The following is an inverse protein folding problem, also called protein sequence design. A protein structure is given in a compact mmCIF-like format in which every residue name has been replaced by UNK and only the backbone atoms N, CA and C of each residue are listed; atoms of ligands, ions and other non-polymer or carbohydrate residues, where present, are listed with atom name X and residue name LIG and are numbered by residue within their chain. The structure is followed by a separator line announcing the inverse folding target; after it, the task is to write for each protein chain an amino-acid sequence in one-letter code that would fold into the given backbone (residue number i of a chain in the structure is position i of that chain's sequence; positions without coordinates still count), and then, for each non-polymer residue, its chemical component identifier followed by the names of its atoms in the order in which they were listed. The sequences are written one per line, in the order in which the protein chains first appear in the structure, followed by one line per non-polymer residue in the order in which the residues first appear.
data_IF_571137051086
#
_entry.id   IF_571137051086
#
_cell.length_a   1.000
_cell.length_b   1.000
_cell.length_c   1.000
_cell.angle_alpha   90.00
_cell.angle_beta   90.00
_cell.angle_gamma   90.00
#
_symmetry.space_group_name_H-M   'P 1'
#
loop_
_entity.id
_entity.type
_entity.pdbx_description
1 polymer ?
#
# COMPACT_ATOMS: atom_id res chain seq x y z
N UNK A 1 -13.98 -32.78 9.58
CA UNK A 1 -13.08 -32.07 9.47
C UNK A 1 -12.43 -31.19 10.15
N UNK A 2 -11.13 -30.86 10.59
CA UNK A 2 -10.94 -30.03 11.87
C UNK A 2 -10.00 -28.54 11.17
N UNK A 3 -11.14 -27.87 11.56
CA UNK A 3 -11.55 -26.41 10.95
C UNK A 3 -9.92 -25.33 11.60
N UNK A 4 -8.90 -25.64 10.51
CA UNK A 4 -7.77 -24.63 11.66
C UNK A 4 -8.04 -23.36 11.54
N UNK A 5 -8.13 -22.90 13.01
CA UNK A 5 -8.20 -21.14 13.43
C UNK A 5 -6.70 -21.03 13.26
N UNK A 6 -6.55 -19.38 12.72
CA UNK A 6 -5.09 -18.66 13.14
C UNK A 6 -5.27 -17.62 13.84
N UNK A 7 -5.29 -17.60 15.13
CA UNK A 7 -4.82 -16.89 16.43
C UNK A 7 -4.01 -15.81 15.92
N UNK A 8 -4.13 -14.09 16.24
CA UNK A 8 -3.16 -13.45 15.65
C UNK A 8 -1.91 -13.58 17.12
N UNK A 9 -0.77 -13.12 15.98
CA UNK A 9 0.45 -13.54 17.51
C UNK A 9 1.17 -12.39 18.03
N UNK A 10 0.06 -11.38 17.94
CA UNK A 10 0.21 -10.44 19.01
C UNK A 10 -0.53 -10.17 20.38
N UNK A 11 0.50 -10.45 21.22
CA UNK A 11 -0.09 -10.48 22.98
C UNK A 11 -1.42 -9.91 23.01
N UNK A 12 -1.15 -8.62 22.57
CA UNK A 12 -2.32 -7.69 22.75
C UNK A 12 -3.38 -7.55 21.48
N UNK A 13 -4.12 -8.79 20.76
CA UNK A 13 -4.67 -8.77 20.09
C UNK A 13 -5.05 -10.15 19.77
N UNK A 14 -5.99 -9.97 20.67
CA UNK A 14 -7.33 -11.04 20.54
C UNK A 14 -8.05 -12.05 19.18
N UNK A 15 -7.47 -11.52 18.30
CA UNK A 15 -8.14 -11.65 16.82
C UNK A 15 -7.87 -13.51 16.71
N UNK A 16 -8.99 -14.02 16.17
CA UNK A 16 -8.67 -15.04 15.75
C UNK A 16 -9.75 -15.38 14.21
N UNK A 17 -8.77 -15.93 12.50
CA UNK A 17 -9.20 -16.13 12.16
C UNK A 17 -9.43 -17.53 11.13
N UNK A 18 -10.47 -17.73 10.92
CA UNK A 18 -10.61 -19.09 9.97
C UNK A 18 -9.75 -19.20 8.78
N UNK A 19 -8.91 -18.09 8.12
CA UNK A 19 -8.15 -18.29 6.90
C UNK A 19 -7.45 -17.62 7.45
N UNK A 20 -5.62 -18.27 6.75
CA UNK A 20 -4.46 -17.98 6.88
C UNK A 20 -4.36 -16.32 5.88
N UNK A 21 -5.13 -16.39 5.07
CA UNK A 21 -4.92 -15.20 4.28
C UNK A 21 -5.66 -13.57 4.88
N UNK A 22 -6.96 -14.56 5.95
CA UNK A 22 -7.11 -13.22 6.88
C UNK A 22 -6.70 -12.54 8.17
N UNK A 23 -5.76 -13.76 8.37
CA UNK A 23 -4.95 -13.11 9.48
C UNK A 23 -3.53 -12.43 8.63
N UNK A 24 -3.10 -12.71 7.50
CA UNK A 24 -1.81 -11.99 6.69
C UNK A 24 -2.13 -10.19 6.87
N UNK A 25 -3.44 -10.32 6.53
CA UNK A 25 -4.59 -9.14 6.05
C UNK A 25 -4.18 -7.86 7.12
N UNK A 26 -4.94 -8.87 7.96
CA UNK A 26 -5.01 -8.29 9.53
C UNK A 26 -3.82 -7.39 10.35
N UNK A 27 -2.62 -8.51 9.90
CA UNK A 27 -1.59 -8.31 10.36
C UNK A 27 -0.74 -6.93 9.83
N UNK A 28 -0.81 -7.20 8.56
CA UNK A 28 -0.43 -6.21 7.64
C UNK A 28 -0.75 -4.74 7.63
N UNK A 29 -2.57 -4.73 8.23
CA UNK A 29 -3.35 -3.85 7.89
C UNK A 29 -4.22 -2.79 9.03
N UNK A 30 -3.95 -3.94 10.20
CA UNK A 30 -4.70 -3.70 11.33
C UNK A 30 -4.36 -3.94 12.62
N UNK A 31 -3.58 -4.46 12.58
CA UNK A 31 -2.43 -5.14 14.08
C UNK A 31 -2.03 -4.13 14.46
N UNK A 32 -1.90 -3.84 15.59
CA UNK A 32 -0.83 -2.18 15.81
C UNK A 32 -0.90 -1.09 15.10
N UNK A 33 -1.80 -0.81 14.08
CA UNK A 33 -1.67 -0.27 13.20
C UNK A 33 -2.76 1.73 13.86
N UNK A 34 -2.32 2.93 13.81
CA UNK A 34 -3.27 3.48 14.05
C UNK A 34 -4.75 4.04 13.12
N UNK A 35 -5.66 4.44 13.52
CA UNK A 35 -6.55 5.05 12.74
C UNK A 35 -6.06 5.63 11.49
N UNK A 36 -6.46 5.22 9.85
CA UNK A 36 -6.59 5.47 8.80
C UNK A 36 -7.89 6.34 8.12
N UNK A 37 -8.83 5.65 8.39
CA UNK A 37 -9.97 6.36 7.33
C UNK A 37 -10.55 7.61 8.50
N UNK A 38 -10.84 8.75 8.42
CA UNK A 38 -11.76 9.91 9.11
C UNK A 38 -13.02 9.74 8.50
N UNK A 39 -14.61 9.91 9.42
CA UNK A 39 -15.42 10.37 8.89
C UNK A 39 -15.64 11.74 8.76
N UNK A 40 -15.47 12.37 7.60
CA UNK A 40 -16.37 13.70 7.45
C UNK A 40 -17.23 14.45 7.66
N UNK A 41 -18.01 13.68 8.48
CA UNK A 41 -19.23 14.41 9.13
C UNK A 41 -19.10 14.26 10.50
N UNK A 42 -18.22 13.14 11.56
CA UNK A 42 -17.72 13.73 12.77
C UNK A 42 -16.47 13.07 12.97
N UNK A 43 -15.87 12.94 14.34
CA UNK A 43 -14.67 12.61 15.15
C UNK A 43 -14.19 11.32 14.82
N UNK A 44 -15.11 9.99 14.22
CA UNK A 44 -15.08 8.89 14.12
C UNK A 44 -13.98 8.51 13.45
N UNK A 45 -12.93 7.49 13.67
CA UNK A 45 -11.77 7.34 12.77
C UNK A 45 -11.95 5.54 13.51
N UNK A 46 -11.26 4.88 11.99
CA UNK A 46 -10.93 3.43 11.70
C UNK A 46 -9.83 2.72 10.98
N UNK A 47 -9.56 1.92 11.11
CA UNK A 47 -8.33 1.42 10.49
C UNK A 47 -8.79 0.64 9.16
N UNK A 48 -10.13 0.27 8.84
CA UNK A 48 -10.18 -0.05 7.46
C UNK A 48 -11.58 0.65 6.57
N UNK A 49 -11.19 1.02 5.33
CA UNK A 49 -12.66 1.29 4.65
C UNK A 49 -13.51 1.13 4.60
N UNK A 50 -14.24 -0.29 4.75
CA UNK A 50 -15.14 -1.32 4.32
C UNK A 50 -15.90 -0.53 6.03
N UNK A 51 -15.21 -0.60 7.25
CA UNK A 51 -15.57 -0.20 8.05
C UNK A 51 -16.15 1.80 8.40
N UNK A 52 -15.57 1.47 7.84
CA UNK A 52 -16.26 3.05 7.21
C UNK A 52 -17.39 3.86 6.44
N UNK A 53 -17.45 3.23 5.59
CA UNK A 53 -18.64 2.84 4.65
C UNK A 53 -19.84 2.68 5.45
N UNK A 54 -19.49 1.92 6.08
CA UNK A 54 -20.88 1.07 7.02
C UNK A 54 -21.25 1.80 8.27
N UNK A 55 -20.07 2.79 8.66
CA UNK A 55 -20.37 3.76 9.62
C UNK A 55 -21.13 4.77 9.23
N UNK A 56 -20.49 5.38 8.04
CA UNK A 56 -21.69 6.23 7.31
C UNK A 56 -22.86 6.10 7.07
N UNK A 57 -22.71 5.09 6.39
CA UNK A 57 -24.52 4.52 6.29
C UNK A 57 -25.25 4.19 7.24
N UNK A 58 -24.55 4.37 8.40
CA UNK A 58 -25.65 3.62 9.42
C UNK A 58 -26.00 4.96 10.27
N UNK A 59 -24.66 6.00 10.49
CA UNK A 59 -24.66 6.97 11.61
C UNK A 59 -25.31 8.49 10.54
N UNK A 60 -24.89 8.31 9.31
CA UNK A 60 -25.27 9.23 8.77
C UNK A 60 -25.90 9.04 7.42
N UNK A 61 -26.90 8.87 7.37
CA UNK A 61 -28.30 8.53 6.53
C UNK A 61 -28.46 9.55 5.43
N UNK A 62 -28.63 9.56 4.64
CA UNK A 62 -28.82 10.52 3.40
C UNK A 62 -27.39 11.34 2.85
N UNK A 63 -26.24 10.64 3.87
CA UNK A 63 -24.90 11.71 3.34
C UNK A 63 -24.58 10.52 2.24
N UNK A 64 -23.42 11.39 1.39
CA UNK A 64 -22.99 10.77 0.61
C UNK A 64 -21.35 10.31 1.23
N UNK A 65 -21.22 8.64 0.21
CA UNK A 65 -20.27 8.37 1.14
C UNK A 65 -18.72 8.72 0.85
N UNK A 66 -18.45 9.41 1.20
CA UNK A 66 -17.01 10.27 1.26
C UNK A 66 -16.05 9.71 2.63
N UNK A 67 -14.83 9.54 2.30
CA UNK A 67 -13.87 8.95 3.46
C UNK A 67 -13.04 9.56 3.32
N UNK A 68 -12.48 10.46 4.33
CA UNK A 68 -10.94 10.81 4.17
C UNK A 68 -9.84 9.67 5.03
N UNK A 69 -9.17 9.61 3.76
CA UNK A 69 -7.70 8.75 4.18
C UNK A 69 -6.68 9.81 4.80
N UNK A 70 -6.60 9.54 5.70
CA UNK A 70 -5.07 10.47 6.83
C UNK A 70 -3.92 10.08 5.94
N UNK A 71 -3.50 9.32 5.48
CA UNK A 71 -2.47 8.83 4.49
C UNK A 71 -2.41 9.22 3.32
N UNK A 72 -3.51 9.27 2.56
CA UNK A 72 -3.25 9.97 1.44
C UNK A 72 -3.79 11.40 1.09
N UNK A 73 -4.35 12.27 2.64
CA UNK A 73 -4.08 13.50 2.76
C UNK A 73 -3.02 14.10 2.75
N UNK A 74 -2.23 13.29 3.90
CA UNK A 74 -0.87 13.84 3.87
C UNK A 74 0.11 13.80 3.07
N UNK A 75 0.22 12.37 1.98
CA UNK A 75 0.62 12.26 0.43
C UNK A 75 -0.19 13.19 -0.47
N UNK A 76 -1.01 14.01 -0.55
CA UNK A 76 -1.61 14.53 -1.48
C UNK A 76 -0.86 16.15 -0.83
N UNK A 77 -1.32 16.71 0.02
CA UNK A 77 0.22 17.65 0.33
C UNK A 77 1.70 17.62 0.09
N UNK A 78 1.98 16.39 0.16
CA UNK A 78 3.47 16.38 -0.28
C UNK A 78 4.06 15.68 -2.18
N UNK A 79 2.71 15.32 -2.52
CA UNK A 79 3.08 15.52 -4.08
C UNK A 79 3.02 16.88 -4.15
N UNK A 80 3.82 16.81 -5.25
CA UNK A 80 3.69 18.35 -6.10
C UNK A 80 2.01 18.50 -6.63
N UNK A 81 1.62 19.51 -6.55
CA UNK A 81 0.32 19.79 -7.27
C UNK A 81 0.91 19.63 -8.27
N UNK A 82 0.06 19.05 -9.85
CA UNK A 82 0.13 18.63 -11.12
C UNK A 82 0.81 19.82 -11.27
N UNK A 83 1.74 20.47 -11.82
CA UNK A 83 2.37 20.94 -12.62
C UNK A 83 3.46 20.33 -13.14
N UNK A 84 4.34 20.25 -14.42
CA UNK A 84 3.98 21.23 -15.36
C UNK A 84 3.10 20.98 -16.62
N UNK A 85 2.13 21.56 -16.86
CA UNK A 85 1.83 21.89 -18.46
C UNK A 85 3.30 22.30 -19.28
N UNK A 86 4.26 21.37 -19.97
CA UNK A 86 5.36 22.03 -20.52
C UNK A 86 4.17 21.60 -22.04
N UNK A 87 3.50 22.70 -22.30
CA UNK A 87 3.67 22.81 -23.97
C UNK A 87 4.72 22.88 -24.72
N UNK A 88 5.06 21.87 -25.38
CA UNK A 88 6.01 22.50 -26.06
C UNK A 88 5.50 22.34 -27.73
N UNK A 89 4.81 23.56 -28.00
CA UNK A 89 4.67 23.73 -29.87
C UNK A 89 5.71 22.60 -30.67
N UNK A 90 4.79 22.08 -31.30
CA UNK A 90 5.33 21.72 -32.65
C UNK A 90 3.74 20.69 -33.24
N UNK A 91 3.91 21.78 -34.53
CA UNK A 91 2.67 21.10 -35.41
C UNK A 91 3.45 19.48 -35.46
N UNK A 92 1.96 18.88 -35.50
CA UNK A 92 1.74 17.28 -36.26
C UNK A 92 2.13 16.52 -35.19
N UNK A 93 1.20 16.05 -34.45
CA UNK A 93 1.07 14.44 -34.03
C UNK A 93 0.35 14.98 -32.83
N UNK A 94 -1.21 14.63 -31.96
CA UNK A 94 -1.92 13.76 -30.86
C UNK A 94 -1.46 13.24 -29.53
N UNK A 95 0.15 13.19 -29.73
CA UNK A 95 0.79 12.89 -28.54
C UNK A 95 0.41 12.73 -26.88
N UNK A 96 -0.70 11.60 -26.56
CA UNK A 96 -0.92 11.42 -25.33
C UNK A 96 0.14 12.24 -24.40
N UNK A 97 0.10 13.06 -23.65
CA UNK A 97 0.61 13.49 -22.70
C UNK A 97 0.24 12.95 -21.44
N UNK A 98 1.26 11.54 -21.06
CA UNK A 98 1.07 10.75 -20.07
C UNK A 98 1.19 10.93 -18.82
N UNK A 99 0.68 11.67 -18.36
CA UNK A 99 0.98 12.41 -17.00
C UNK A 99 1.38 11.40 -16.30
N UNK A 100 2.66 11.91 -15.68
CA UNK A 100 3.57 11.17 -14.51
C UNK A 100 3.68 11.59 -13.31
N UNK A 101 3.65 10.54 -12.02
CA UNK A 101 3.17 11.27 -11.07
C UNK A 101 5.22 10.83 -10.43
N UNK A 102 5.68 11.72 -10.09
CA UNK A 102 6.96 11.66 -9.58
C UNK A 102 6.36 11.39 -7.72
N UNK A 103 7.39 10.55 -6.94
CA UNK A 103 7.88 10.76 -5.57
C UNK A 103 8.34 12.00 -5.74
N UNK A 104 7.64 12.07 -4.25
CA UNK A 104 8.19 13.23 -3.68
C UNK A 104 9.78 13.28 -2.60
N UNK A 105 9.92 11.66 -2.03
CA UNK A 105 11.37 11.53 -1.85
C UNK A 105 12.60 11.54 -2.46
N UNK A 106 11.93 10.59 -3.43
CA UNK A 106 13.19 10.03 -4.30
C UNK A 106 13.14 10.47 -5.57
N UNK A 107 12.29 11.40 -6.31
CA UNK A 107 11.60 11.59 -7.83
C UNK A 107 11.42 10.70 -9.00
N UNK A 108 11.75 8.98 -8.58
CA UNK A 108 11.00 8.14 -9.38
C UNK A 108 10.06 8.59 -9.66
N UNK A 109 8.99 8.42 -10.60
CA UNK A 109 8.89 8.97 -11.65
C UNK A 109 7.42 7.80 -12.08
N UNK A 110 5.97 7.64 -12.01
CA UNK A 110 4.98 6.55 -12.18
C UNK A 110 3.98 7.36 -12.97
N UNK A 111 3.36 5.95 -14.05
CA UNK A 111 2.17 6.49 -14.74
C UNK A 111 1.28 6.55 -13.99
N UNK A 112 0.91 6.27 -12.55
CA UNK A 112 -0.18 5.90 -11.89
C UNK A 112 0.19 6.85 -10.54
N UNK A 113 -1.32 7.09 -10.17
CA UNK A 113 -1.01 8.07 -8.70
C UNK A 113 -0.93 6.70 -7.36
N UNK A 114 -1.66 5.20 -8.17
CA UNK A 114 -1.67 4.41 -7.19
C UNK A 114 -0.41 4.02 -6.70
N UNK A 115 0.35 3.81 -8.42
CA UNK A 115 2.01 2.97 -8.30
C UNK A 115 2.88 3.56 -7.11
N UNK A 116 2.80 4.84 -7.47
CA UNK A 116 3.43 5.96 -6.61
C UNK A 116 3.22 6.49 -5.41
N UNK A 117 2.07 5.68 -4.87
CA UNK A 117 1.42 5.98 -3.62
C UNK A 117 2.00 4.61 -3.40
N UNK A 118 1.79 3.21 -3.43
CA UNK A 118 2.12 2.27 -2.99
C UNK A 118 4.10 2.12 -2.85
N UNK A 119 4.29 3.01 -4.14
CA UNK A 119 6.26 2.77 -4.15
C UNK A 119 6.49 3.85 -2.89
N UNK A 120 5.96 4.99 -2.56
CA UNK A 120 6.25 5.76 -1.38
C UNK A 120 6.15 4.76 -0.55
N UNK A 121 4.60 4.40 0.05
CA UNK A 121 4.09 3.33 1.05
C UNK A 121 5.20 2.25 1.66
N UNK A 122 5.50 1.45 0.55
CA UNK A 122 6.61 0.56 1.04
C UNK A 122 7.49 0.27 0.39
N UNK A 123 8.07 0.85 -0.77
CA UNK A 123 9.88 0.89 -1.15
C UNK A 123 10.44 1.76 -0.94
N UNK A 124 9.68 3.16 -0.82
CA UNK A 124 10.90 4.21 -0.77
C UNK A 124 11.32 4.52 0.87
N UNK A 125 12.40 4.80 0.96
CA UNK A 125 13.24 4.60 1.62
C UNK A 125 13.13 3.59 2.86
N UNK A 126 12.73 2.36 2.43
CA UNK A 126 12.60 1.40 3.17
C UNK A 126 13.54 0.49 3.28
N UNK A 127 14.24 -0.33 4.11
CA UNK A 127 15.38 -1.26 3.87
C UNK A 127 14.56 -2.56 3.10
N UNK A 128 15.69 -2.94 2.79
CA UNK A 128 15.04 -4.62 1.68
C UNK A 128 14.86 -5.46 2.72
N UNK A 129 13.66 -6.12 2.76
CA UNK A 129 13.02 -7.08 3.83
C UNK A 129 13.48 -8.78 3.80
N UNK A 130 13.81 -8.85 2.19
CA UNK A 130 13.96 -10.18 1.64
C UNK A 130 15.11 -10.70 1.59
N UNK A 131 15.85 -11.51 2.27
CA UNK A 131 17.13 -12.00 2.08
C UNK A 131 17.40 -13.51 1.92
N UNK A 132 18.53 -13.45 1.14
CA UNK A 132 18.45 -15.23 0.51
C UNK A 132 18.89 -15.85 1.86
N UNK A 133 18.61 -16.79 1.65
CA UNK A 133 18.93 -18.04 2.32
C UNK A 133 20.27 -18.62 2.76
N UNK A 134 20.59 -18.24 1.28
CA UNK A 134 22.06 -18.73 0.96
C UNK A 134 23.42 -17.74 0.87
N UNK A 135 23.30 -16.87 0.99
CA UNK A 135 24.40 -15.71 0.99
C UNK A 135 24.13 -14.18 1.72
N UNK A 136 22.78 -14.34 2.29
CA UNK A 136 22.80 -12.91 2.71
C UNK A 136 22.66 -11.63 2.23
N UNK A 137 21.96 -11.90 0.85
CA UNK A 137 21.64 -11.18 -0.05
C UNK A 137 20.33 -10.22 0.32
N UNK A 138 20.02 -9.04 0.55
CA UNK A 138 18.40 -8.36 0.73
C UNK A 138 18.58 -7.58 -0.41
N UNK A 139 16.62 -8.00 -0.37
CA UNK A 139 15.87 -7.11 -1.49
C UNK A 139 14.63 -6.46 -1.19
N UNK A 140 14.30 -5.54 -1.60
CA UNK A 140 13.01 -4.80 -1.43
C UNK A 140 11.68 -5.88 -2.09
N UNK A 141 12.15 -6.52 -2.70
CA UNK A 141 11.16 -7.50 -3.38
C UNK A 141 10.95 -9.19 -3.20
N UNK A 142 10.31 -9.93 -3.19
CA UNK A 142 10.64 -11.09 -2.74
C UNK A 142 10.96 -12.03 -4.20
N UNK A 143 10.17 -11.63 -5.53
CA UNK A 143 10.63 -11.75 -6.93
C UNK A 143 12.30 -11.48 -7.32
N UNK A 144 12.77 -10.16 -6.61
CA UNK A 144 14.15 -9.98 -7.00
C UNK A 144 15.01 -11.73 -6.08
N UNK A 145 14.63 -11.76 -5.10
CA UNK A 145 15.25 -12.96 -4.39
C UNK A 145 15.55 -14.02 -4.93
N UNK A 146 14.04 -14.79 -5.09
CA UNK A 146 13.87 -15.61 -5.91
C UNK A 146 14.36 -15.49 -7.21
N UNK A 147 14.48 -14.26 -8.40
CA UNK A 147 15.56 -15.08 -9.43
C UNK A 147 16.68 -14.86 -9.23
N UNK A 148 17.06 -13.83 -7.95
CA UNK A 148 18.85 -14.15 -7.80
C UNK A 148 19.22 -16.06 -7.05
N UNK A 149 18.39 -16.45 -6.74
CA UNK A 149 18.45 -17.79 -6.27
C UNK A 149 18.42 -18.66 -7.52
N UNK A 150 17.49 -18.01 -8.45
CA UNK A 150 17.67 -19.12 -9.62
C UNK A 150 18.91 -19.42 -10.22
N UNK A 151 19.58 -17.84 -10.51
CA UNK A 151 20.82 -17.32 -11.38
C UNK A 151 22.23 -17.65 -10.20
N UNK A 152 22.29 -17.26 -8.87
CA UNK A 152 23.36 -17.05 -8.26
C UNK A 152 23.50 -18.83 -7.48
N UNK A 153 21.92 -19.34 -6.87
CA UNK A 153 22.31 -20.71 -6.71
C UNK A 153 21.62 -21.87 -7.19
N UNK A 154 21.96 -21.86 -8.95
CA UNK A 154 21.16 -23.09 -9.45
C UNK A 154 20.73 -23.81 -8.91
N UNK A 155 21.82 -24.46 -8.36
CA UNK A 155 21.67 -25.89 -7.66
C UNK A 155 20.64 -26.19 -5.76
N UNK A 156 20.24 -24.97 -5.51
CA UNK A 156 19.47 -24.72 -4.45
C UNK A 156 17.76 -24.23 -5.03
N UNK A 157 17.09 -25.10 -3.92
CA UNK A 157 15.43 -25.18 -4.33
C UNK A 157 14.97 -23.12 -3.93
N UNK A 158 14.64 -22.94 -5.16
CA UNK A 158 13.68 -21.37 -4.58
C UNK A 158 12.39 -21.62 -3.44
N UNK A 159 12.47 -20.73 -2.70
CA UNK A 159 11.48 -20.81 -1.51
C UNK A 159 10.31 -19.31 -1.69
#
# INVERSE_FOLDING_TARGET
MKSSRFPCPNPNCRSVFMWKKNLTSHLRYQCGQQPRFKCPYCNYMCKIKTNMRKHIRVKHQNRDIFLIDVFQQSFLQMLPLPWSEETCTSHRNPKKTRTRFPCPRCRKSYTTKSAVTAHFKYDCGKPPRFECPYCGKLSKKKFNIQDHIRHKHPSKPVI
#
